data_IF_644751621162
#
_entry.id   IF_644751621162
#
_cell.length_a   1.000
_cell.length_b   1.000
_cell.length_c   1.000
_cell.angle_alpha   90.00
_cell.angle_beta   90.00
_cell.angle_gamma   90.00
#
_symmetry.space_group_name_H-M   'P 1'
#
loop_
_entity.id
_entity.type
_entity.pdbx_description
1 polymer ?
#
# COMPACT_ATOMS: atom_id res chain seq x y z
N UNK A 1 -7.71 -0.24 -25.57
CA UNK A 1 -8.70 -0.69 -24.10
C UNK A 1 -7.91 -0.78 -23.15
N UNK A 2 -7.35 -0.35 -22.26
CA UNK A 2 -6.95 -0.95 -21.22
C UNK A 2 -7.35 -1.19 -19.98
N UNK A 3 -7.54 -2.44 -20.04
CA UNK A 3 -8.31 -2.83 -18.55
C UNK A 3 -7.59 -2.78 -17.35
N UNK A 4 -6.31 -2.65 -17.49
CA UNK A 4 -5.67 -3.32 -16.48
C UNK A 4 -4.11 -1.53 -16.01
N UNK A 5 -4.66 -0.47 -15.35
CA UNK A 5 -3.42 0.13 -15.05
C UNK A 5 -2.84 -0.16 -13.86
N UNK A 6 -1.41 -0.30 -14.48
CA UNK A 6 -0.52 -0.61 -12.83
C UNK A 6 0.71 0.88 -12.97
N UNK A 7 0.78 0.64 -11.36
CA UNK A 7 1.60 2.06 -10.93
C UNK A 7 2.38 1.13 -9.97
N UNK A 8 4.00 1.61 -10.22
CA UNK A 8 5.04 0.99 -9.19
C UNK A 8 5.17 2.48 -8.65
N UNK A 9 5.38 2.47 -7.13
CA UNK A 9 6.29 3.34 -6.44
C UNK A 9 7.93 3.24 -6.36
N UNK A 10 8.70 4.39 -7.20
CA UNK A 10 9.29 4.02 -7.18
C UNK A 10 10.90 4.77 -6.10
N UNK A 11 10.26 5.34 -5.54
CA UNK A 11 11.06 6.89 -4.20
C UNK A 11 11.65 5.72 -2.94
N UNK A 12 12.78 5.88 -3.03
CA UNK A 12 13.40 5.45 -1.69
C UNK A 12 13.70 6.11 -0.80
N UNK A 13 12.89 6.89 0.12
CA UNK A 13 12.99 8.25 0.49
C UNK A 13 11.54 8.25 1.36
N UNK A 14 11.33 7.79 2.50
CA UNK A 14 10.05 7.63 3.46
C UNK A 14 8.81 8.90 2.64
N UNK A 15 9.37 9.63 3.23
CA UNK A 15 8.21 11.41 2.84
C UNK A 15 7.73 11.56 1.61
N UNK A 16 8.68 11.09 0.51
CA UNK A 16 8.75 10.99 -1.01
C UNK A 16 8.08 9.47 -1.01
N UNK A 17 8.21 8.66 -0.61
CA UNK A 17 7.40 7.45 -1.11
C UNK A 17 5.73 7.95 -1.04
N UNK A 18 5.17 7.91 0.56
CA UNK A 18 3.97 8.24 1.03
C UNK A 18 3.22 9.54 0.41
N UNK A 19 4.40 10.28 -0.34
CA UNK A 19 3.59 12.11 -0.66
C UNK A 19 3.52 10.61 -2.54
N UNK A 20 4.12 10.09 -3.01
CA UNK A 20 3.75 9.71 -3.94
C UNK A 20 2.48 8.60 -4.20
N UNK A 21 2.29 7.44 -2.78
CA UNK A 21 1.46 6.79 -2.79
C UNK A 21 0.13 7.70 -2.88
N UNK A 22 0.27 9.12 -2.27
CA UNK A 22 -1.14 9.78 -1.82
C UNK A 22 -1.68 10.11 -3.30
N UNK A 23 -0.66 11.03 -4.10
CA UNK A 23 -0.85 11.63 -5.28
C UNK A 23 -1.69 10.83 -5.84
N UNK A 24 -1.16 9.07 -5.73
CA UNK A 24 -2.09 8.05 -6.97
C UNK A 24 -3.22 7.93 -6.57
N UNK A 25 -3.18 7.12 -5.19
CA UNK A 25 -4.10 7.48 -4.70
C UNK A 25 -5.13 8.07 -4.97
N UNK A 26 -4.99 9.47 -4.67
CA UNK A 26 -6.16 10.56 -5.14
C UNK A 26 -6.32 10.73 -6.44
N UNK A 27 -6.08 10.10 -7.02
CA UNK A 27 -6.29 10.35 -8.85
C UNK A 27 -6.80 8.69 -9.57
N UNK A 28 -6.73 7.93 -8.80
CA UNK A 28 -7.03 6.31 -8.64
C UNK A 28 -8.77 6.27 -8.54
N UNK A 29 -9.24 5.76 -10.19
CA UNK A 29 -10.33 5.57 -10.94
C UNK A 29 -10.63 4.51 -11.65
N UNK A 30 -10.94 3.36 -10.30
CA UNK A 30 -10.92 1.53 -10.66
C UNK A 30 -12.02 1.03 -10.08
N UNK A 31 -12.74 -0.04 -10.73
CA UNK A 31 -13.60 -0.82 -10.39
C UNK A 31 -12.91 -1.90 -9.24
N UNK A 32 -11.48 -1.98 -9.23
CA UNK A 32 -10.82 -2.78 -8.14
C UNK A 32 -9.86 -2.41 -8.12
N UNK A 33 -9.65 -2.15 -6.69
CA UNK A 33 -8.11 -1.53 -6.62
C UNK A 33 -7.30 -3.10 -6.05
N UNK A 34 -6.14 -3.50 -6.53
CA UNK A 34 -5.12 -4.43 -5.90
C UNK A 34 -4.17 -3.73 -5.42
N UNK A 35 -3.33 -4.11 -4.45
CA UNK A 35 -2.13 -4.02 -3.75
C UNK A 35 -1.02 -5.19 -4.01
N UNK A 36 0.28 -4.98 -4.25
CA UNK A 36 1.47 -6.19 -4.61
C UNK A 36 1.55 -5.53 -3.25
N UNK A 37 1.59 -5.97 -2.02
CA UNK A 37 2.45 -5.30 -1.27
C UNK A 37 3.56 -6.20 -0.58
N UNK A 38 4.38 -5.01 -1.26
CA UNK A 38 5.94 -5.56 -0.83
C UNK A 38 6.05 -4.99 0.33
N UNK A 39 6.52 -5.60 2.25
CA UNK A 39 6.50 -5.57 3.15
C UNK A 39 8.29 -5.56 3.34
N UNK A 40 8.99 -5.96 2.44
CA UNK A 40 10.44 -5.44 2.42
C UNK A 40 10.85 -4.24 2.53
N UNK A 41 9.88 -3.50 1.82
CA UNK A 41 10.17 -2.02 1.93
C UNK A 41 9.90 -1.00 3.76
N UNK A 42 9.57 -2.37 4.48
CA UNK A 42 10.10 -1.65 5.92
C UNK A 42 11.01 -1.74 5.93
N UNK A 43 11.48 -0.31 7.27
CA UNK A 43 12.88 0.01 7.64
C UNK A 43 14.10 -1.33 8.10
N UNK A 44 13.34 -1.89 8.73
CA UNK A 44 13.88 -2.99 9.20
C UNK A 44 14.18 -3.92 8.33
N UNK A 45 13.98 -4.10 7.17
CA UNK A 45 13.67 -4.92 5.97
C UNK A 45 14.33 -4.40 5.26
N UNK A 46 14.81 -5.22 3.81
CA UNK A 46 15.74 -5.12 2.28
C UNK A 46 15.33 -3.36 1.72
N UNK A 47 14.37 -2.84 2.18
CA UNK A 47 14.02 -1.99 0.69
C UNK A 47 14.08 -0.86 2.13
N UNK A 48 13.97 -0.81 3.54
CA UNK A 48 14.85 -0.13 4.62
C UNK A 48 13.91 1.33 4.78
N UNK A 49 12.65 1.63 4.11
CA UNK A 49 12.08 2.69 3.55
C UNK A 49 10.59 3.40 4.78
N UNK A 50 10.25 2.30 4.65
CA UNK A 50 9.11 2.40 5.59
C UNK A 50 8.60 1.82 7.09
N UNK A 51 8.03 2.87 7.98
CA UNK A 51 7.29 2.07 8.83
C UNK A 51 6.08 1.06 8.88
N UNK A 52 5.78 0.58 10.01
CA UNK A 52 4.66 -0.06 10.11
C UNK A 52 3.47 1.03 10.25
N UNK A 53 3.71 2.03 10.55
CA UNK A 53 2.30 2.84 11.06
C UNK A 53 2.23 3.21 8.75
N UNK A 54 2.71 3.02 8.04
CA UNK A 54 2.86 3.72 6.77
C UNK A 54 2.17 2.88 6.09
N UNK A 55 2.18 1.53 6.42
CA UNK A 55 1.49 0.43 5.57
C UNK A 55 -0.25 0.35 5.80
N UNK A 56 -0.59 1.09 7.55
CA UNK A 56 -1.86 1.23 7.61
C UNK A 56 -2.56 2.52 6.85
N UNK A 57 -2.03 3.80 6.64
CA UNK A 57 -1.77 4.71 6.06
C UNK A 57 -1.94 3.95 4.83
N UNK A 58 -1.20 3.49 4.14
CA UNK A 58 -1.31 3.11 2.26
C UNK A 58 -2.66 2.33 2.62
N UNK A 59 -2.95 1.40 3.37
CA UNK A 59 -4.56 0.76 3.05
C UNK A 59 -5.35 1.92 3.45
N UNK A 60 -5.23 2.81 4.38
CA UNK A 60 -6.30 3.36 4.22
C UNK A 60 -6.65 4.34 2.92
N UNK A 61 -5.80 4.60 2.75
CA UNK A 61 -5.53 5.34 1.27
C UNK A 61 -6.47 4.49 0.32
N UNK A 62 -5.76 3.08 -0.10
CA UNK A 62 -6.52 2.50 -1.09
C UNK A 62 -7.72 2.16 -0.54
N UNK A 63 -8.11 2.05 0.17
CA UNK A 63 -9.86 1.72 0.64
C UNK A 63 -10.51 3.24 0.44
N UNK A 64 -10.12 4.23 1.16
CA UNK A 64 -10.55 5.70 0.83
C UNK A 64 -10.63 5.40 -1.29
N UNK A 65 -9.63 5.55 -1.96
CA UNK A 65 -9.74 5.14 -3.39
C UNK A 65 -10.87 4.50 -3.66
N UNK A 66 -10.76 3.24 -3.14
CA UNK A 66 -11.79 1.96 -4.09
C UNK A 66 -12.91 2.47 -3.10
N UNK A 67 -13.20 3.07 -2.05
CA UNK A 67 -15.01 3.31 -1.64
C UNK A 67 -15.49 4.53 -2.92
N UNK A 68 -14.46 5.68 -2.96
CA UNK A 68 -14.83 6.25 -4.18
C UNK A 68 -15.51 6.22 -5.21
N UNK A 69 -14.33 5.02 -6.00
CA UNK A 69 -14.79 4.36 -7.36
C UNK A 69 -15.95 3.94 -7.21
N UNK A 70 -16.31 3.15 -5.78
CA UNK A 70 -18.04 2.31 -5.56
C UNK A 70 -17.54 1.19 -5.44
N UNK A 71 -15.81 0.24 -5.72
CA UNK A 71 -15.18 -1.02 -6.13
C UNK A 71 -14.48 -1.01 -4.61
N UNK A 72 -14.29 -2.11 -4.87
CA UNK A 72 -13.42 -3.20 -3.85
C UNK A 72 -12.02 -3.21 -3.47
N UNK A 73 -11.21 -3.41 -2.80
CA UNK A 73 -9.75 -3.42 -2.78
C UNK A 73 -9.47 -4.99 -2.31
N UNK A 74 -7.88 -5.40 -2.54
CA UNK A 74 -7.11 -6.18 -2.03
C UNK A 74 -5.92 -6.24 -1.72
N UNK A 75 -5.30 -7.16 -0.80
CA UNK A 75 -4.06 -6.58 -1.23
C UNK A 75 -3.05 -8.39 -1.54
N UNK A 76 -1.97 -8.22 -1.93
CA UNK A 76 -0.94 -9.69 -2.19
C UNK A 76 0.24 -9.28 -1.56
N UNK A 77 0.24 -10.72 -0.55
CA UNK A 77 1.75 -10.24 -0.40
C UNK A 77 2.68 -10.64 -1.06
N UNK A 78 3.51 -10.19 -1.23
CA UNK A 78 4.93 -9.77 -2.03
C UNK A 78 6.03 -9.37 -1.31
N UNK A 79 7.12 -9.89 -1.18
CA UNK A 79 8.05 -9.88 -0.28
C UNK A 79 8.02 -9.46 1.35
N UNK A 80 9.30 -9.22 2.12
CA UNK A 80 8.50 -9.42 3.63
C UNK A 80 9.93 -10.27 4.41
N UNK A 81 10.89 -10.32 4.65
CA UNK A 81 11.88 -11.39 4.68
C UNK A 81 12.15 -10.79 6.33
N UNK A 82 11.74 -9.98 6.77
CA UNK A 82 12.53 -9.73 8.34
C UNK A 82 10.80 -10.04 8.78
N UNK A 83 11.22 -11.59 9.52
CA UNK A 83 9.78 -12.27 9.81
C UNK A 83 9.21 -11.69 11.34
N UNK A 84 10.13 -10.83 12.07
CA UNK A 84 10.16 -10.05 13.42
C UNK A 84 8.86 -9.32 13.68
N UNK A 85 9.07 -8.56 11.86
CA UNK A 85 7.88 -7.25 11.99
C UNK A 85 6.93 -7.60 10.93
N UNK A 86 7.07 -8.80 10.24
CA UNK A 86 5.73 -9.30 8.98
C UNK A 86 4.67 -8.93 9.73
N UNK A 87 4.15 -9.83 10.57
CA UNK A 87 2.80 -10.11 11.29
C UNK A 87 2.29 -8.38 11.64
N UNK A 88 2.89 -7.24 11.92
CA UNK A 88 2.74 -6.55 12.69
C UNK A 88 2.47 -5.78 10.88
N UNK A 89 3.43 -5.59 10.19
CA UNK A 89 3.12 -4.84 8.91
C UNK A 89 1.56 -5.65 8.11
N UNK A 90 1.64 -6.68 8.19
CA UNK A 90 0.87 -7.18 7.65
C UNK A 90 -1.06 -6.86 8.21
N UNK A 91 -0.73 -7.00 9.50
CA UNK A 91 -1.65 -6.30 10.26
C UNK A 91 -2.36 -4.93 10.45
N UNK A 92 -1.25 -4.26 10.13
CA UNK A 92 -1.54 -2.71 10.02
C UNK A 92 -1.82 -2.17 8.93
N UNK A 93 -1.59 -3.16 7.25
CA UNK A 93 -2.30 -3.10 6.22
C UNK A 93 -4.09 -3.20 6.26
N UNK A 94 -3.70 -4.45 6.92
CA UNK A 94 -5.26 -4.60 6.91
C UNK A 94 -5.97 -4.20 7.77
N UNK A 95 -5.60 -3.12 9.05
CA UNK A 95 -6.16 -2.42 9.54
C UNK A 95 -6.67 -1.32 8.62
N UNK A 96 -5.79 -0.76 8.12
CA UNK A 96 -6.07 0.44 6.97
C UNK A 96 -6.84 0.48 5.74
N UNK A 97 -7.11 -1.25 5.34
CA UNK A 97 -8.24 -1.16 4.60
C UNK A 97 -9.30 -1.73 5.00
N UNK A 98 -8.97 -2.15 5.66
CA UNK A 98 -10.53 -1.89 6.86
C UNK A 98 -11.47 -1.02 7.64
N UNK A 99 -10.51 0.43 7.23
CA UNK A 99 -10.53 1.66 8.04
C UNK A 99 -12.26 1.74 7.43
N UNK A 100 -12.96 2.66 8.02
CA UNK A 100 -14.31 3.26 7.51
C UNK A 100 -14.04 4.84 7.12
#
# INVERSE_FOLDING_TARGET
MEWVTVYNVEAHDRDAYMKEVGYEMDRCEADIIGISAGFDNHELDWGGTLATDDFEEIGRKVRKAADRSGGGCFAILEGGYNHGVLGQNVMALTRGLSAD
#
